data_IF_350962484332
#
_entry.id   IF_350962484332
#
_cell.length_a   1.000
_cell.length_b   1.000
_cell.length_c   1.000
_cell.angle_alpha   90.00
_cell.angle_beta   90.00
_cell.angle_gamma   90.00
#
_symmetry.space_group_name_H-M   'P 1'
#
loop_
_entity.id
_entity.type
_entity.pdbx_description
1 polymer ?
#
# COMPACT_ATOMS: atom_id res chain seq x y z
N UNK A 1 15.00 -1.44 -6.93
CA UNK A 1 13.85 -0.48 -7.43
C UNK A 1 13.17 -0.57 -8.68
N UNK A 2 13.10 -1.07 -9.59
CA UNK A 2 12.85 -1.17 -10.96
C UNK A 2 11.30 -1.54 -10.93
N UNK A 3 11.21 -3.10 -10.35
CA UNK A 3 10.20 -3.69 -10.17
C UNK A 3 9.08 -3.44 -9.30
N UNK A 4 8.86 -2.92 -7.91
CA UNK A 4 8.61 -2.36 -7.45
C UNK A 4 7.73 -0.90 -8.06
N UNK A 5 8.13 -0.40 -8.44
CA UNK A 5 8.16 0.64 -9.51
C UNK A 5 7.14 0.11 -10.29
N UNK A 6 6.78 -0.86 -11.54
CA UNK A 6 6.42 -1.08 -12.24
C UNK A 6 5.25 -1.54 -11.44
N UNK A 7 5.16 -2.64 -10.19
CA UNK A 7 4.23 -2.77 -9.96
C UNK A 7 3.33 -1.72 -9.44
N UNK A 8 3.76 -0.78 -8.79
CA UNK A 8 2.65 0.34 -8.84
C UNK A 8 2.14 0.50 -9.92
N UNK A 9 2.80 0.76 -11.17
CA UNK A 9 2.64 1.50 -12.36
C UNK A 9 1.20 0.82 -12.79
N UNK A 10 1.07 -0.60 -12.64
CA UNK A 10 -0.08 -1.37 -13.19
C UNK A 10 -1.34 -1.28 -12.41
N UNK A 11 -1.52 -0.30 -11.59
CA UNK A 11 -2.58 0.18 -10.97
C UNK A 11 -3.11 1.11 -11.30
N UNK A 12 -2.46 2.10 -12.62
CA UNK A 12 -2.79 3.24 -12.77
C UNK A 12 -4.47 3.20 -13.64
N UNK A 13 -4.73 2.26 -13.91
CA UNK A 13 -5.82 1.95 -15.78
C UNK A 13 -6.70 1.32 -14.83
N UNK A 14 -6.77 1.02 -13.63
CA UNK A 14 -7.34 -0.41 -12.61
C UNK A 14 -8.26 0.69 -11.34
N UNK A 15 -10.11 0.44 -12.12
CA UNK A 15 -10.82 1.00 -10.89
C UNK A 15 -10.70 0.52 -10.10
N UNK A 16 -9.94 0.83 -8.83
CA UNK A 16 -9.72 0.10 -7.15
C UNK A 16 -10.51 1.35 -6.34
N UNK A 17 -10.74 0.84 -5.65
CA UNK A 17 -11.15 1.63 -4.04
C UNK A 17 -9.79 2.30 -3.29
N UNK A 18 -9.71 3.24 -2.62
CA UNK A 18 -8.66 3.15 -2.16
C UNK A 18 -8.16 2.37 -0.74
N UNK A 19 -9.10 1.87 -0.08
CA UNK A 19 -8.30 1.02 0.74
C UNK A 19 -8.35 -0.55 0.30
N UNK A 20 -9.23 -0.81 -0.51
CA UNK A 20 -8.48 -2.30 -1.42
C UNK A 20 -7.03 -1.74 -2.14
N UNK A 21 -6.90 -0.60 -2.51
CA UNK A 21 -5.81 -0.81 -3.15
C UNK A 21 -4.33 -0.89 -2.16
N UNK A 22 -4.53 -0.38 -0.87
CA UNK A 22 -3.48 -0.05 0.50
C UNK A 22 -3.20 -2.29 0.92
N UNK A 23 -4.89 -2.71 0.85
CA UNK A 23 -5.22 -3.85 1.44
C UNK A 23 -4.16 -5.16 0.13
N UNK A 24 -4.50 -4.86 -1.03
CA UNK A 24 -4.06 -5.75 -1.79
C UNK A 24 -2.46 -5.44 -2.34
N UNK A 25 -1.98 -4.35 -2.00
CA UNK A 25 -0.11 -4.21 -1.78
C UNK A 25 0.06 -4.58 -1.07
N UNK A 26 -0.28 -4.67 0.31
CA UNK A 26 0.07 -4.83 1.62
C UNK A 26 0.09 -6.93 1.31
N UNK A 27 -1.41 -7.12 1.07
CA UNK A 27 -1.05 -8.71 0.86
C UNK A 27 0.41 -9.36 -0.29
N UNK A 28 -0.14 -8.71 -1.53
CA UNK A 28 1.12 -9.29 -2.50
C UNK A 28 2.42 -8.81 -1.95
N UNK A 29 2.31 -7.53 -1.30
CA UNK A 29 3.90 -7.86 -0.61
C UNK A 29 4.39 -8.79 0.07
N UNK A 30 3.84 -9.15 1.66
CA UNK A 30 3.54 -10.03 2.12
C UNK A 30 4.08 -11.52 1.37
N UNK A 31 3.38 -11.49 0.38
CA UNK A 31 3.66 -12.96 0.06
C UNK A 31 5.00 -12.69 -0.98
N UNK A 32 5.56 -11.53 -1.69
CA UNK A 32 6.70 -11.68 -2.50
C UNK A 32 7.72 -11.93 -1.62
N UNK A 33 7.86 -11.48 -0.50
CA UNK A 33 9.03 -10.74 0.43
C UNK A 33 8.68 -11.13 1.75
N UNK A 34 7.76 -12.10 2.13
CA UNK A 34 8.06 -12.66 3.22
C UNK A 34 8.54 -12.61 4.46
N UNK A 35 8.24 -10.57 4.84
CA UNK A 35 9.05 -9.89 5.77
C UNK A 35 8.88 -10.64 7.13
N UNK A 36 9.78 -10.65 7.74
CA UNK A 36 9.25 -10.50 9.40
C UNK A 36 8.44 -9.45 9.77
N UNK A 37 8.50 -8.03 9.48
CA UNK A 37 7.46 -7.31 9.70
C UNK A 37 7.15 -6.59 8.09
N UNK A 38 6.42 -5.86 8.19
CA UNK A 38 5.98 -5.21 6.94
C UNK A 38 4.60 -3.75 7.83
N UNK A 39 4.75 -2.48 6.95
CA UNK A 39 3.32 -1.70 7.32
C UNK A 39 3.60 -1.19 5.89
N UNK A 40 2.55 -1.05 5.24
CA UNK A 40 1.92 -0.17 4.21
C UNK A 40 0.96 0.90 4.31
N UNK A 41 1.39 2.36 4.06
CA UNK A 41 1.11 3.52 3.92
C UNK A 41 0.50 3.91 3.21
N UNK A 42 -0.70 4.28 2.48
CA UNK A 42 -0.62 4.88 1.38
C UNK A 42 -1.61 6.36 1.61
N UNK A 43 -1.28 7.43 0.86
CA UNK A 43 -1.50 9.12 1.45
C UNK A 43 -2.43 9.57 0.21
N UNK A 44 -3.47 9.77 -0.13
CA UNK A 44 -4.17 9.58 -1.09
C UNK A 44 -4.39 11.37 -1.31
N UNK A 45 -4.54 12.28 -2.43
CA UNK A 45 -4.93 12.97 -3.23
C UNK A 45 -6.48 13.42 -2.35
N UNK A 46 -6.68 15.16 -1.41
CA UNK A 46 -7.61 15.55 -1.03
C UNK A 46 -8.72 15.23 -2.28
N UNK A 47 -10.00 14.91 -2.14
CA UNK A 47 -11.55 14.70 -2.57
C UNK A 47 -12.31 15.30 -2.48
N UNK A 48 -13.28 15.88 -2.86
CA UNK A 48 -14.34 16.79 -2.05
C UNK A 48 -14.03 17.04 -0.79
N UNK A 49 -12.70 17.76 -0.51
CA UNK A 49 -12.79 18.15 0.85
C UNK A 49 -11.95 17.21 1.98
N UNK A 50 -12.33 15.78 1.01
CA UNK A 50 -11.31 14.91 2.24
C UNK A 50 -10.19 13.93 1.96
N UNK A 51 -9.61 14.25 3.33
CA UNK A 51 -8.16 13.57 3.24
C UNK A 51 -8.20 12.32 3.66
N UNK A 52 -7.51 11.25 2.99
CA UNK A 52 -7.64 9.54 3.50
C UNK A 52 -6.09 9.59 3.31
N UNK A 53 -6.36 8.52 4.38
CA UNK A 53 -4.78 7.63 5.05
C UNK A 53 -5.06 6.71 5.08
N UNK A 54 -4.39 5.37 4.37
CA UNK A 54 -4.70 4.13 4.67
C UNK A 54 -3.84 3.19 4.90
N UNK A 55 -3.75 2.57 6.14
CA UNK A 55 -2.36 1.95 6.56
C UNK A 55 -3.27 0.41 6.86
N UNK A 56 -2.13 -0.43 6.65
CA UNK A 56 -1.95 -1.99 6.89
C UNK A 56 -0.50 -2.24 7.50
N UNK A 57 -0.87 -3.58 8.32
CA UNK A 57 0.60 -3.89 9.24
C UNK A 57 1.15 -2.76 10.10
N UNK A 58 2.43 -3.47 10.69
CA UNK A 58 2.54 -2.50 11.59
C UNK A 58 4.21 -2.90 11.90
N UNK A 59 5.12 -2.07 11.83
CA UNK A 59 6.91 -2.68 12.62
C UNK A 59 6.95 -2.46 13.91
N UNK A 60 7.15 -3.65 14.83
CA UNK A 60 7.33 -3.57 15.83
C UNK A 60 7.92 -2.41 16.64
N UNK A 61 8.05 -1.97 18.08
CA UNK A 61 8.79 -0.83 18.52
C UNK A 61 10.51 -1.81 18.46
N UNK A 62 11.40 -1.06 18.27
CA UNK A 62 12.84 -1.37 18.60
C UNK A 62 12.75 -1.34 20.22
N UNK A 63 13.13 -2.46 20.42
CA UNK A 63 13.50 -2.73 21.96
C UNK A 63 14.35 -1.34 21.90
#
# INVERSE_FOLDING_TARGET
LKSLKYYFLSYRDVGIYQEEATHRIYEDLKAALQPRAIKVTTIYNIRGGIETTCEMGKIPDPD
#
